data_IF_280705961139
#
_entry.id   IF_280705961139
#
_cell.length_a   1.000
_cell.length_b   1.000
_cell.length_c   1.000
_cell.angle_alpha   90.00
_cell.angle_beta   90.00
_cell.angle_gamma   90.00
#
_symmetry.space_group_name_H-M   'P 1'
#
loop_
_entity.id
_entity.type
_entity.pdbx_description
1 polymer ?
#
# COMPACT_ATOMS: atom_id res chain seq x y z
N UNK A 1 -16.29 13.13 -4.76
CA UNK A 1 -14.92 12.81 -5.65
C UNK A 1 -15.25 11.32 -6.27
N UNK A 2 -15.72 10.89 -7.21
CA UNK A 2 -15.50 9.67 -7.74
C UNK A 2 -14.02 9.04 -8.63
N UNK A 3 -13.70 7.67 -8.15
CA UNK A 3 -12.64 7.22 -8.18
C UNK A 3 -13.10 6.08 -9.74
N UNK A 4 -13.03 6.29 -10.93
CA UNK A 4 -13.09 5.49 -11.90
C UNK A 4 -12.08 4.68 -12.09
N UNK A 5 -10.61 4.76 -12.38
CA UNK A 5 -9.30 4.01 -12.67
C UNK A 5 -8.50 4.27 -11.70
N UNK A 6 -7.79 3.37 -11.35
CA UNK A 6 -7.01 2.93 -9.92
C UNK A 6 -5.63 2.24 -11.00
N UNK A 7 -4.23 2.28 -10.65
CA UNK A 7 -3.38 1.85 -11.00
C UNK A 7 -2.47 1.67 -10.15
N UNK A 8 -1.49 0.63 -9.82
CA UNK A 8 -0.73 0.42 -8.55
C UNK A 8 0.21 -0.26 -9.43
N UNK A 9 1.55 0.38 -9.22
CA UNK A 9 2.78 -0.28 -9.86
C UNK A 9 3.90 -0.16 -8.17
N UNK A 10 4.23 -1.48 -8.13
CA UNK A 10 5.60 -1.89 -7.65
C UNK A 10 7.39 -1.85 -7.72
N UNK A 11 7.67 -1.02 -7.14
CA UNK A 11 8.93 -0.37 -7.51
C UNK A 11 10.24 -1.09 -6.71
N UNK A 12 11.18 -1.58 -6.83
CA UNK A 12 11.60 -2.74 -5.68
C UNK A 12 13.26 -2.64 -6.11
N UNK A 13 14.18 -2.22 -5.26
CA UNK A 13 15.03 -1.10 -4.52
C UNK A 13 15.84 -2.54 -3.90
N UNK A 14 16.77 -2.62 -4.03
CA UNK A 14 18.02 -3.51 -3.32
C UNK A 14 19.14 -1.72 -2.98
N UNK A 15 18.40 -2.28 -1.10
CA UNK A 15 19.97 -1.43 -0.51
C UNK A 15 21.50 -1.76 -0.48
N UNK A 16 21.71 -1.18 -0.95
CA UNK A 16 23.52 -1.16 -0.76
C UNK A 16 24.16 -2.23 0.36
N UNK A 17 23.58 -2.26 1.83
CA UNK A 17 23.82 -3.24 2.14
C UNK A 17 22.19 -3.73 3.49
N UNK A 18 22.26 -4.63 3.89
CA UNK A 18 21.30 -5.27 5.04
C UNK A 18 20.93 -4.75 5.43
N UNK A 19 19.55 -3.47 6.17
CA UNK A 19 19.12 -2.61 7.17
C UNK A 19 18.66 -3.67 8.43
N UNK A 20 19.38 -3.36 9.41
CA UNK A 20 18.54 -4.71 10.53
C UNK A 20 17.73 -3.71 11.75
N UNK A 21 16.81 -4.28 12.03
CA UNK A 21 16.20 -3.47 13.20
C UNK A 21 15.30 -4.69 14.44
N UNK A 22 15.38 -4.33 15.27
CA UNK A 22 14.73 -5.25 16.38
C UNK A 22 15.32 -7.03 16.30
N UNK A 23 16.43 -7.53 15.85
CA UNK A 23 16.96 -8.64 16.13
C UNK A 23 16.46 -8.82 13.88
N UNK A 24 15.90 -8.26 13.37
CA UNK A 24 15.92 -8.78 11.82
C UNK A 24 15.72 -8.14 11.10
N UNK A 25 15.90 -7.84 10.22
CA UNK A 25 17.20 -7.77 8.60
C UNK A 25 16.25 -7.42 7.38
N UNK A 26 16.03 -6.50 6.58
CA UNK A 26 15.33 -6.89 5.40
C UNK A 26 16.97 -5.69 4.41
N UNK A 27 16.73 -6.78 3.32
CA UNK A 27 17.65 -6.45 1.82
C UNK A 27 17.22 -5.37 0.52
N UNK A 28 15.56 -5.05 0.61
CA UNK A 28 15.44 -4.61 -0.38
C UNK A 28 14.08 -3.22 0.25
N UNK A 29 13.62 -2.18 -0.63
CA UNK A 29 12.65 -1.41 -0.58
C UNK A 29 11.93 -1.87 -1.47
N UNK A 30 10.60 -1.89 -1.46
CA UNK A 30 9.58 -1.78 -2.13
C UNK A 30 8.74 -0.77 -1.72
N UNK A 31 8.53 -0.05 -3.50
CA UNK A 31 7.58 1.79 -3.29
C UNK A 31 6.80 1.03 -3.94
N UNK A 32 5.58 1.65 -3.52
CA UNK A 32 4.01 1.68 -3.80
C UNK A 32 3.70 2.92 -4.80
N UNK A 33 3.75 2.83 -5.90
CA UNK A 33 3.24 3.67 -6.96
C UNK A 33 1.92 3.29 -7.19
N UNK A 34 0.74 4.34 -6.57
CA UNK A 34 -0.91 4.57 -6.88
C UNK A 34 -1.07 5.91 -7.81
N UNK A 35 -2.05 5.73 -8.44
CA UNK A 35 -2.48 6.86 -9.63
C UNK A 35 -3.67 6.11 -9.28
N UNK A 36 -4.93 7.16 -9.25
CA UNK A 36 -6.22 7.31 -9.08
C UNK A 36 -6.81 8.62 -10.27
N UNK A 37 -7.65 8.04 -10.61
CA UNK A 37 -8.32 9.09 -11.50
C UNK A 37 -9.61 9.49 -11.49
N UNK A 38 -10.29 10.56 -12.18
CA UNK A 38 -11.94 11.07 -11.53
C UNK A 38 -12.59 10.56 -13.23
N UNK A 39 -13.62 10.93 -13.48
CA UNK A 39 -14.34 11.01 -14.76
C UNK A 39 -13.81 12.32 -15.27
N UNK A 40 -13.77 13.07 -14.73
CA UNK A 40 -13.06 14.42 -15.01
C UNK A 40 -11.84 14.38 -15.56
N UNK A 41 -11.24 13.41 -15.37
CA UNK A 41 -9.71 13.24 -16.24
C UNK A 41 -8.46 14.09 -15.30
N UNK A 42 -9.18 14.29 -13.79
CA UNK A 42 -8.32 14.59 -12.51
C UNK A 42 -7.30 13.13 -12.23
N UNK A 43 -6.53 13.54 -12.32
CA UNK A 43 -5.23 12.75 -11.53
C UNK A 43 -4.50 13.07 -10.70
N UNK A 44 -4.12 12.01 -9.64
CA UNK A 44 -3.65 12.06 -8.41
C UNK A 44 -3.03 10.68 -8.40
N UNK A 45 -1.15 11.29 -7.98
CA UNK A 45 -0.28 10.33 -7.65
C UNK A 45 0.19 10.13 -6.21
N UNK A 46 0.18 9.02 -5.69
CA UNK A 46 0.64 8.99 -4.40
C UNK A 46 1.95 7.34 -4.40
N UNK A 47 2.93 7.98 -3.47
CA UNK A 47 3.83 7.14 -3.51
C UNK A 47 4.18 6.86 -1.90
N UNK A 48 4.53 4.95 -1.43
CA UNK A 48 4.19 4.77 -0.19
C UNK A 48 5.75 3.71 -0.36
N UNK A 49 6.72 3.60 0.30
CA UNK A 49 7.57 2.43 0.48
C UNK A 49 6.91 1.60 2.19
N UNK A 50 6.96 0.22 1.63
CA UNK A 50 6.69 -0.93 2.55
C UNK A 50 7.73 -0.83 3.40
N UNK A 51 7.51 -1.60 4.77
CA UNK A 51 8.52 -1.92 5.70
C UNK A 51 7.69 -2.77 6.29
N UNK A 52 7.74 -4.24 6.26
CA UNK A 52 7.02 -4.97 7.12
C UNK A 52 7.45 -4.95 8.38
N UNK A 53 8.96 -5.41 8.68
CA UNK A 53 9.22 -5.29 9.96
C UNK A 53 8.98 -3.70 11.50
N UNK A 54 8.49 -3.03 10.21
CA UNK A 54 8.21 -1.48 11.19
C UNK A 54 6.50 -1.24 11.21
N UNK A 55 6.14 -2.17 10.21
CA UNK A 55 4.52 -1.94 10.46
C UNK A 55 3.85 -2.95 11.56
N UNK A 56 4.17 -4.36 11.36
CA UNK A 56 3.71 -5.26 12.14
C UNK A 56 4.29 -6.42 12.47
N UNK A 57 4.86 -6.94 13.70
CA UNK A 57 5.98 -7.72 14.32
C UNK A 57 5.69 -8.91 13.61
N UNK A 58 4.14 -9.30 14.11
CA UNK A 58 3.63 -10.81 13.91
C UNK A 58 3.78 -10.96 12.57
N UNK A 59 3.10 -10.12 11.40
CA UNK A 59 3.43 -10.60 9.60
C UNK A 59 4.86 -10.32 9.51
N UNK A 60 5.47 -9.43 10.57
CA UNK A 60 7.12 -9.70 10.11
C UNK A 60 7.50 -11.71 10.57
N UNK A 61 7.57 -11.77 11.58
CA UNK A 61 7.83 -13.00 12.32
C UNK A 61 7.20 -14.19 11.37
N UNK A 62 6.13 -14.55 10.88
CA UNK A 62 5.03 -15.35 10.40
C UNK A 62 5.42 -15.57 8.59
N UNK A 63 6.05 -14.37 8.33
CA UNK A 63 6.67 -14.65 7.08
C UNK A 63 8.03 -14.30 6.44
N UNK A 64 8.15 -14.29 5.29
CA UNK A 64 9.70 -14.30 4.65
C UNK A 64 9.92 -12.71 4.18
N UNK A 65 10.54 -11.16 4.29
CA UNK A 65 10.50 -10.09 3.43
C UNK A 65 9.69 -10.31 2.68
N UNK A 66 9.75 -11.06 1.69
CA UNK A 66 8.94 -10.95 0.30
C UNK A 66 7.58 -11.38 0.50
N UNK A 67 7.34 -12.45 0.79
CA UNK A 67 5.89 -12.65 1.65
C UNK A 67 5.01 -11.48 2.40
N UNK A 68 5.61 -10.73 3.30
CA UNK A 68 5.22 -9.85 4.06
C UNK A 68 5.02 -8.32 2.92
N UNK A 69 5.95 -8.12 2.39
CA UNK A 69 5.84 -7.53 1.28
C UNK A 69 4.70 -7.83 0.33
N UNK A 70 4.27 -8.56 -0.02
CA UNK A 70 3.06 -9.19 -0.71
C UNK A 70 1.89 -9.34 0.00
N UNK A 71 1.77 -9.59 0.93
CA UNK A 71 0.60 -8.98 1.87
C UNK A 71 0.71 -7.84 2.08
N UNK A 72 1.16 -7.00 2.61
CA UNK A 72 1.09 -5.33 2.50
C UNK A 72 0.64 -5.20 0.71
N UNK A 73 1.43 -5.26 -0.20
CA UNK A 73 0.91 -4.65 -1.37
C UNK A 73 -0.67 -5.22 -1.65
N UNK A 74 -0.99 -6.47 -1.50
CA UNK A 74 -1.94 -7.16 -1.52
C UNK A 74 -3.66 -6.53 -0.86
N UNK A 75 -3.00 -5.85 0.86
CA UNK A 75 -3.86 -4.80 1.44
C UNK A 75 -4.12 -3.78 0.69
N UNK A 76 -3.14 -3.02 -0.12
CA UNK A 76 -3.23 -2.03 -0.80
C UNK A 76 -4.02 -2.09 -2.45
N UNK A 77 -3.64 -3.23 -2.95
CA UNK A 77 -4.28 -3.19 -4.07
C UNK A 77 -5.89 -3.60 -3.94
N UNK A 78 -5.86 -4.48 -2.55
CA UNK A 78 -7.31 -4.99 -2.37
C UNK A 78 -8.40 -3.30 -2.11
N UNK A 79 -7.69 -2.50 -1.26
CA UNK A 79 -8.30 -0.86 -0.66
C UNK A 79 -8.67 -0.18 -1.97
N UNK A 80 -7.45 -0.32 -2.89
CA UNK A 80 -7.64 0.29 -4.38
C UNK A 80 -9.02 0.11 -5.33
N UNK A 81 -9.64 -1.22 -5.35
CA UNK A 81 -10.20 -2.24 -5.77
C UNK A 81 -11.93 -1.59 -4.93
N UNK A 82 -11.46 -1.74 -3.89
CA UNK A 82 -12.83 -1.02 -3.23
C UNK A 82 -12.94 0.67 -3.69
N UNK A 83 -11.87 1.11 -3.77
CA UNK A 83 -11.99 2.89 -4.06
C UNK A 83 -13.48 2.85 -5.32
N UNK A 84 -12.62 1.88 -6.39
CA UNK A 84 -12.91 1.95 -7.87
C UNK A 84 -14.50 1.94 -7.93
N UNK A 85 -15.25 3.08 -8.17
CA UNK A 85 -16.41 2.87 -8.45
C UNK A 85 -17.35 3.59 -7.24
N UNK A 86 -16.00 4.15 -6.25
CA UNK A 86 -17.38 4.67 -5.11
C UNK A 86 -16.84 6.13 -5.14
N UNK A 87 -18.01 6.91 -4.44
CA UNK A 87 -18.17 7.92 -4.42
C UNK A 87 -18.14 8.71 -2.73
N UNK A 88 -17.27 10.06 -2.99
CA UNK A 88 -16.27 10.49 -1.43
C UNK A 88 -16.43 11.81 -1.53
N UNK A 89 -16.79 11.79 -0.02
CA UNK A 89 -17.03 13.29 0.55
C UNK A 89 -15.89 14.21 0.37
N UNK A 90 -14.85 13.50 0.78
CA UNK A 90 -13.48 14.22 0.99
C UNK A 90 -12.27 13.33 0.96
N UNK A 91 -10.93 13.12 0.71
CA UNK A 91 -10.06 12.23 1.11
C UNK A 91 -10.19 11.47 2.28
N UNK A 92 -10.14 11.99 3.65
CA UNK A 92 -10.27 11.58 4.57
C UNK A 92 -11.32 10.43 4.69
N UNK A 93 -12.43 11.39 4.25
CA UNK A 93 -13.27 9.91 4.38
C UNK A 93 -13.60 8.88 3.42
N UNK A 94 -12.48 8.93 2.81
CA UNK A 94 -11.94 7.61 1.53
C UNK A 94 -11.08 6.94 2.68
N UNK A 95 -10.35 7.26 3.26
CA UNK A 95 -9.53 6.39 4.06
C UNK A 95 -10.29 6.01 4.98
N UNK A 96 -11.12 6.72 6.01
CA UNK A 96 -11.94 6.20 6.77
C UNK A 96 -13.32 4.66 6.17
N UNK A 97 -13.47 5.27 4.92
CA UNK A 97 -14.79 4.21 4.33
C UNK A 97 -13.32 2.64 4.02
N UNK A 98 -12.58 2.77 3.31
CA UNK A 98 -11.88 1.86 3.41
C UNK A 98 -11.51 0.82 4.26
N UNK A 99 -10.61 1.68 5.16
CA UNK A 99 -10.16 1.12 6.16
C UNK A 99 -10.98 0.48 7.60
N UNK A 100 -12.39 0.90 7.58
CA UNK A 100 -13.26 0.31 8.19
C UNK A 100 -14.08 -1.09 7.18
N UNK A 101 -13.68 -1.44 6.00
CA UNK A 101 -14.22 -2.00 5.20
C UNK A 101 -13.29 -3.79 5.29
N UNK A 102 -11.52 -2.85 5.62
CA UNK A 102 -10.09 -3.57 5.43
C UNK A 102 -10.48 -4.72 7.12
N UNK A 103 -10.52 -3.95 8.00
CA UNK A 103 -10.66 -4.08 9.45
C UNK A 103 -11.87 -4.32 10.13
N UNK A 104 -13.31 -4.45 10.04
CA UNK A 104 -14.58 -4.28 9.94
C UNK A 104 -14.85 -5.87 10.44
#
# INVERSE_FOLDING_TARGET
MRIDAVDLEIQREPFARPFGFKGSTFHEKWNMAVRLRDPAGNEAVGVGGLAVLWSDEDVFSAHTETGGNLLQGAMLENALQLARGQDFAEPPAMLDALFSAVHG
#
